data_IF_201175204316
#
_entry.id   IF_201175204316
#
_cell.length_a   1.000
_cell.length_b   1.000
_cell.length_c   1.000
_cell.angle_alpha   90.00
_cell.angle_beta   90.00
_cell.angle_gamma   90.00
#
_symmetry.space_group_name_H-M   'P 1'
#
loop_
_entity.id
_entity.type
_entity.pdbx_description
1 polymer ?
#
# COMPACT_ATOMS: atom_id res chain seq x y z
N UNK A 1 -3.22 33.27 39.65
CA UNK A 1 -2.78 33.15 38.31
C UNK A 1 -3.57 32.28 37.17
N UNK A 2 -3.03 30.89 37.89
CA UNK A 2 -3.69 29.76 36.88
C UNK A 2 -5.13 29.89 36.77
N UNK A 3 -6.28 30.37 37.76
CA UNK A 3 -7.67 30.72 37.19
C UNK A 3 -7.35 31.77 36.17
N UNK A 4 -7.14 33.12 36.83
CA UNK A 4 -6.89 33.90 35.61
C UNK A 4 -6.57 33.39 34.15
N UNK A 5 -5.65 33.07 33.70
CA UNK A 5 -5.54 32.41 32.44
C UNK A 5 -6.75 31.45 31.93
N UNK A 6 -7.07 30.45 33.03
CA UNK A 6 -8.41 29.82 32.30
C UNK A 6 -9.60 31.09 31.88
N UNK A 7 -9.58 32.22 32.99
CA UNK A 7 -10.35 33.25 32.90
C UNK A 7 -10.58 33.70 31.42
N UNK A 8 -9.23 34.32 31.16
CA UNK A 8 -8.54 34.99 29.81
C UNK A 8 -8.60 33.81 28.67
N UNK A 9 -8.70 32.78 28.44
CA UNK A 9 -9.14 32.10 27.39
C UNK A 9 -10.07 31.82 26.68
N UNK A 10 -10.87 31.30 27.95
CA UNK A 10 -12.27 30.63 27.95
C UNK A 10 -13.32 31.71 27.89
N UNK A 11 -13.03 32.89 28.74
CA UNK A 11 -14.55 34.17 28.44
C UNK A 11 -14.30 34.81 28.10
N UNK A 12 -13.25 35.18 27.33
CA UNK A 12 -13.07 35.81 26.09
C UNK A 12 -13.05 37.16 26.41
N UNK A 13 -12.57 37.91 27.61
CA UNK A 13 -12.13 38.26 28.17
C UNK A 13 -10.73 39.44 27.68
N UNK A 14 -10.94 41.22 27.41
CA UNK A 14 -9.42 41.63 26.80
C UNK A 14 -8.45 41.67 27.64
N UNK A 15 -7.49 42.45 26.98
CA UNK A 15 -5.98 42.06 27.59
C UNK A 15 -5.78 42.74 28.64
N UNK A 16 -6.66 44.28 28.70
CA UNK A 16 -6.17 44.59 29.85
C UNK A 16 -6.95 44.36 31.13
N UNK A 17 -8.14 43.46 31.22
CA UNK A 17 -8.82 42.59 32.10
C UNK A 17 -7.26 41.87 32.63
N UNK A 18 -6.52 40.94 31.77
CA UNK A 18 -5.88 40.38 32.27
C UNK A 18 -5.06 40.99 33.00
N UNK A 19 -4.04 41.85 32.26
CA UNK A 19 -3.11 42.51 32.86
C UNK A 19 -3.23 43.56 34.31
N UNK A 20 -4.82 43.96 34.47
CA UNK A 20 -4.62 45.00 35.61
C UNK A 20 -5.21 43.82 36.89
N UNK A 21 -5.72 42.65 36.44
CA UNK A 21 -5.66 41.71 37.38
C UNK A 21 -4.38 40.69 37.71
N UNK A 22 -3.36 40.70 36.58
CA UNK A 22 -2.05 40.54 36.80
C UNK A 22 -1.17 41.44 38.53
N UNK A 23 -1.86 42.55 37.51
CA UNK A 23 -0.57 43.98 38.69
C UNK A 23 -0.98 43.50 39.89
N UNK A 24 -2.55 43.83 40.15
CA UNK A 24 -2.93 43.62 40.79
C UNK A 24 -2.50 42.81 42.42
N UNK A 25 -2.48 41.07 41.68
CA UNK A 25 -1.55 39.92 42.38
C UNK A 25 -0.09 40.24 42.31
N UNK A 26 0.53 41.29 41.76
CA UNK A 26 2.11 42.05 42.08
C UNK A 26 2.52 41.41 40.67
N UNK A 27 2.46 41.14 39.70
CA UNK A 27 3.33 40.67 38.56
C UNK A 27 3.41 41.77 37.55
N UNK A 28 4.49 42.17 37.22
CA UNK A 28 4.56 43.20 36.16
C UNK A 28 3.94 42.44 35.39
N UNK A 29 3.71 43.20 33.92
CA UNK A 29 3.57 42.97 32.72
C UNK A 29 4.58 41.60 32.22
N UNK A 30 5.83 41.41 32.57
CA UNK A 30 6.57 40.57 31.63
C UNK A 30 6.73 39.55 32.52
N UNK A 31 6.41 39.32 33.71
CA UNK A 31 6.04 37.77 34.61
C UNK A 31 3.90 37.77 34.23
N UNK A 32 3.48 38.57 33.45
CA UNK A 32 1.99 38.76 32.89
C UNK A 32 2.09 37.28 31.90
N UNK A 33 2.98 38.20 30.84
CA UNK A 33 3.33 37.40 29.70
C UNK A 33 3.71 35.76 29.94
N UNK A 34 5.39 35.72 30.90
CA UNK A 34 5.21 34.82 30.84
C UNK A 34 4.56 33.55 31.28
N UNK A 35 3.79 34.02 32.29
CA UNK A 35 3.04 32.84 33.23
C UNK A 35 1.74 32.48 31.79
N UNK A 36 1.45 33.58 31.03
CA UNK A 36 0.37 33.38 30.10
C UNK A 36 1.13 32.68 29.05
N UNK A 37 2.52 32.48 28.54
CA UNK A 37 2.94 31.60 27.73
C UNK A 37 3.21 30.25 27.99
N UNK A 38 3.54 30.24 29.45
CA UNK A 38 3.96 28.84 29.83
C UNK A 38 2.45 27.97 30.56
N UNK A 39 1.37 28.47 30.00
CA UNK A 39 0.14 27.35 29.25
C UNK A 39 0.10 27.54 28.25
N UNK A 40 0.86 27.79 27.56
CA UNK A 40 0.75 27.37 26.11
C UNK A 40 0.54 25.71 25.75
N UNK A 41 0.16 25.20 25.06
CA UNK A 41 0.45 23.45 25.38
C UNK A 41 0.91 23.21 23.87
N UNK A 42 1.67 22.64 23.87
CA UNK A 42 2.73 22.36 23.15
C UNK A 42 2.58 20.79 22.70
N UNK A 43 1.98 19.98 21.67
CA UNK A 43 2.21 18.78 21.63
C UNK A 43 2.83 17.77 22.09
N UNK A 44 2.31 16.80 22.68
CA UNK A 44 2.99 15.74 23.53
C UNK A 44 4.12 15.22 22.00
N UNK A 45 5.37 14.32 22.53
CA UNK A 45 6.11 14.10 21.86
C UNK A 45 5.39 12.78 20.42
N UNK A 46 4.55 12.14 21.35
CA UNK A 46 3.83 10.91 20.01
C UNK A 46 2.88 11.97 19.08
N UNK A 47 2.44 13.10 19.11
CA UNK A 47 1.84 13.63 18.34
C UNK A 47 2.73 14.58 17.27
N UNK A 48 3.67 14.79 18.19
CA UNK A 48 4.83 15.56 16.85
C UNK A 48 5.31 14.15 15.91
N UNK A 49 5.41 13.04 16.38
CA UNK A 49 6.05 11.93 15.55
C UNK A 49 4.73 11.56 14.69
N UNK A 50 3.52 11.92 15.35
CA UNK A 50 2.44 11.42 13.97
C UNK A 50 2.39 12.77 12.90
N UNK A 51 2.52 13.55 13.30
CA UNK A 51 2.69 15.32 12.73
C UNK A 51 3.60 14.94 11.71
N UNK A 52 5.18 14.30 11.83
CA UNK A 52 5.96 14.10 10.72
C UNK A 52 6.12 13.16 9.98
N UNK A 53 5.15 12.17 10.43
CA UNK A 53 4.58 11.14 9.55
C UNK A 53 3.66 11.53 8.73
N UNK A 54 2.87 12.28 8.79
CA UNK A 54 1.71 12.92 7.54
C UNK A 54 2.20 13.98 6.95
N UNK A 55 3.81 14.11 6.99
CA UNK A 55 3.93 15.23 6.55
C UNK A 55 3.82 17.17 7.15
N UNK A 56 3.18 17.12 8.24
CA UNK A 56 2.86 18.29 8.57
C UNK A 56 3.82 19.65 9.06
N UNK A 57 5.57 19.16 9.13
CA UNK A 57 6.44 19.79 9.08
C UNK A 57 6.98 19.82 7.75
N UNK A 58 6.70 19.07 6.52
CA UNK A 58 7.50 19.05 5.97
C UNK A 58 6.69 20.20 4.67
N UNK A 59 7.44 21.36 4.28
CA UNK A 59 7.06 22.10 3.43
C UNK A 59 6.49 21.85 1.85
N UNK A 60 7.16 20.70 1.17
CA UNK A 60 6.97 20.35 -0.05
C UNK A 60 5.55 19.52 0.06
N UNK A 61 5.54 18.82 1.17
CA UNK A 61 3.44 18.00 1.13
C UNK A 61 2.65 19.41 1.60
N UNK A 62 3.11 20.07 2.49
CA UNK A 62 2.25 21.41 2.97
C UNK A 62 1.67 21.99 1.79
N UNK A 63 3.02 22.48 0.48
CA UNK A 63 2.44 22.88 -0.65
C UNK A 63 1.77 22.05 -1.40
N UNK A 64 1.86 20.86 -1.55
CA UNK A 64 0.95 20.09 -2.24
C UNK A 64 -0.21 19.60 -2.09
N UNK A 65 -0.55 20.24 -0.74
CA UNK A 65 -1.88 19.98 0.03
C UNK A 65 -2.59 21.07 0.40
N UNK A 66 -1.71 22.24 0.19
CA UNK A 66 -2.09 23.79 0.71
C UNK A 66 -3.69 24.01 1.47
N UNK A 67 -4.77 23.31 0.33
CA UNK A 67 -5.91 23.54 0.83
C UNK A 67 -6.12 23.06 1.71
N UNK A 68 -5.81 21.84 2.47
CA UNK A 68 -5.93 21.24 3.70
C UNK A 68 -5.82 21.20 4.77
N UNK A 69 -4.46 21.76 4.48
CA UNK A 69 -3.97 22.24 5.91
C UNK A 69 -4.39 23.41 6.60
N UNK A 70 -4.84 24.60 6.68
CA UNK A 70 -5.59 25.29 7.37
C UNK A 70 -6.54 24.51 8.48
N UNK A 71 -6.34 24.45 9.85
CA UNK A 71 -7.62 24.14 10.59
C UNK A 71 -8.53 25.44 10.45
N UNK A 72 -9.88 24.36 10.23
CA UNK A 72 -11.08 25.57 10.12
C UNK A 72 -11.35 26.74 11.72
N UNK A 73 -11.90 27.46 11.59
CA UNK A 73 -11.99 28.52 13.14
C UNK A 73 -12.24 27.81 13.63
N UNK A 74 -13.77 27.13 13.42
CA UNK A 74 -15.01 26.10 14.08
C UNK A 74 -14.14 24.99 15.12
N UNK A 75 -12.37 24.64 14.93
CA UNK A 75 -11.77 23.70 15.56
C UNK A 75 -10.73 24.69 16.37
N UNK A 76 -10.35 25.62 15.38
CA UNK A 76 -9.06 26.08 15.82
C UNK A 76 -8.51 27.26 17.26
N UNK A 77 -10.30 27.60 17.06
CA UNK A 77 -11.10 28.59 18.55
C UNK A 77 -10.36 27.81 19.24
N UNK A 78 -11.93 26.52 19.68
CA UNK A 78 -11.70 25.88 20.52
C UNK A 78 -10.06 25.09 21.08
N UNK A 79 -9.48 24.97 20.24
CA UNK A 79 -7.86 24.43 20.63
C UNK A 79 -7.16 25.68 21.41
N UNK A 80 -7.19 27.13 20.80
CA UNK A 80 -6.80 28.06 21.34
C UNK A 80 -7.27 28.42 23.11
N UNK A 81 -8.64 27.74 23.28
CA UNK A 81 -9.27 28.27 24.23
C UNK A 81 -8.13 27.00 25.32
N UNK A 82 -7.49 26.16 24.97
CA UNK A 82 -6.70 25.32 25.81
C UNK A 82 -5.52 25.02 25.35
N UNK A 83 -5.10 26.48 24.98
CA UNK A 83 -3.71 26.40 24.81
C UNK A 83 -2.71 26.33 23.31
N UNK A 84 -3.03 25.36 22.49
CA UNK A 84 -3.11 24.73 21.47
C UNK A 84 -3.20 25.99 20.23
N UNK A 85 -1.83 27.09 20.19
CA UNK A 85 -1.77 28.43 19.36
C UNK A 85 -0.96 28.48 18.00
N UNK A 86 -1.29 29.15 17.16
CA UNK A 86 -0.33 29.41 16.09
C UNK A 86 -0.85 28.12 15.49
N UNK A 87 0.81 27.90 14.76
CA UNK A 87 -0.01 26.67 13.84
C UNK A 87 0.00 25.46 14.37
N UNK A 88 0.26 25.04 15.69
CA UNK A 88 0.07 23.96 16.10
C UNK A 88 -1.05 23.11 15.65
N UNK A 89 -2.44 24.13 15.93
CA UNK A 89 -3.80 23.58 15.24
C UNK A 89 -3.39 22.81 13.90
N UNK A 90 -3.10 23.57 12.92
CA UNK A 90 -3.20 23.33 11.96
C UNK A 90 -2.56 21.99 11.53
N UNK A 91 -1.23 21.40 12.43
CA UNK A 91 -0.83 19.96 12.73
C UNK A 91 -1.43 19.27 12.79
N UNK A 92 -2.38 19.75 13.75
CA UNK A 92 -3.00 18.64 14.22
C UNK A 92 -4.39 18.35 13.19
N UNK A 93 -4.85 19.74 12.61
CA UNK A 93 -5.81 19.18 11.58
C UNK A 93 -5.30 18.44 10.37
N UNK A 94 -3.73 18.41 9.80
CA UNK A 94 -3.43 18.05 8.63
C UNK A 94 -3.44 16.64 9.04
N UNK A 95 -2.66 16.59 9.97
CA UNK A 95 -2.62 15.17 10.48
C UNK A 95 -4.03 14.49 11.05
N UNK A 96 -5.44 14.79 10.86
CA UNK A 96 -6.24 13.81 11.64
C UNK A 96 -6.73 13.39 9.71
N UNK A 97 -6.32 13.81 8.45
CA UNK A 97 -7.02 12.92 7.46
C UNK A 97 -6.32 11.98 6.90
N UNK A 98 -7.57 11.02 6.91
CA UNK A 98 -7.00 9.34 6.81
C UNK A 98 -6.45 8.99 5.41
N UNK A 99 -5.81 8.46 5.17
CA UNK A 99 -4.75 8.31 3.79
C UNK A 99 -5.64 6.97 3.20
N UNK A 100 -5.72 6.91 1.91
CA UNK A 100 -5.97 5.77 1.23
C UNK A 100 -5.56 4.00 1.98
N UNK A 101 -6.21 3.19 2.41
CA UNK A 101 -5.62 2.01 2.26
C UNK A 101 -4.65 1.50 1.27
N UNK A 102 -4.00 0.28 1.55
CA UNK A 102 -3.53 -0.40 0.13
C UNK A 102 -3.92 -0.54 -1.07
N UNK A 103 -5.02 -1.17 -0.74
CA UNK A 103 -6.02 -2.04 -1.39
C UNK A 103 -6.70 -0.69 -2.43
N UNK A 104 -7.00 0.72 -1.82
CA UNK A 104 -7.64 1.50 -2.38
C UNK A 104 -6.37 2.32 -3.04
N UNK A 105 -5.40 2.49 -2.49
CA UNK A 105 -4.17 3.05 -3.52
C UNK A 105 -4.02 2.22 -5.10
N UNK A 106 -3.74 0.49 -4.25
CA UNK A 106 -3.68 -0.40 -5.91
C UNK A 106 -4.08 -0.46 -6.70
N UNK A 107 -6.12 0.18 -6.55
CA UNK A 107 -7.32 -0.05 -7.52
C UNK A 107 -7.04 1.63 -7.79
N UNK A 108 -6.17 2.78 -8.00
CA UNK A 108 -5.99 4.30 -7.90
C UNK A 108 -4.88 3.87 -9.18
N UNK A 109 -4.26 2.89 -8.52
CA UNK A 109 -2.84 3.17 -9.53
C UNK A 109 -3.54 2.12 -10.55
N UNK A 110 -3.82 1.10 -10.43
CA UNK A 110 -4.35 0.16 -11.66
C UNK A 110 -5.10 1.58 -12.60
N UNK A 111 -6.14 2.10 -12.20
CA UNK A 111 -6.98 3.62 -12.96
C UNK A 111 -6.33 4.11 -13.35
N UNK A 112 -4.88 4.21 -13.29
CA UNK A 112 -4.42 5.52 -13.38
C UNK A 112 -4.55 6.99 -13.06
N UNK A 113 -5.25 6.96 -11.78
CA UNK A 113 -6.00 8.47 -10.67
C UNK A 113 -4.22 8.44 -10.44
N UNK A 114 -3.74 7.80 -10.00
CA UNK A 114 -2.26 8.31 -9.35
C UNK A 114 -0.99 7.53 -10.06
N UNK A 115 -0.11 7.85 -10.55
CA UNK A 115 1.40 7.64 -10.31
C UNK A 115 1.83 6.71 -9.14
N UNK A 116 3.58 6.39 -9.81
CA UNK A 116 4.14 5.42 -9.09
C UNK A 116 4.80 6.46 -7.47
N UNK A 117 5.07 7.97 -8.30
CA UNK A 117 5.81 8.70 -6.91
C UNK A 117 4.30 9.22 -6.41
N UNK A 118 3.14 9.10 -6.50
CA UNK A 118 1.77 9.53 -5.98
C UNK A 118 1.57 8.47 -4.88
N UNK A 119 1.64 7.28 -5.41
CA UNK A 119 1.34 6.01 -4.36
C UNK A 119 2.84 6.09 -3.34
N UNK A 120 3.70 6.60 -3.77
CA UNK A 120 5.04 6.49 -2.42
C UNK A 120 5.12 7.44 -1.75
N UNK A 121 4.54 8.45 -2.28
CA UNK A 121 3.93 9.72 -1.90
C UNK A 121 2.85 9.65 -0.63
N UNK A 122 2.01 8.70 -0.63
CA UNK A 122 0.93 8.32 0.12
C UNK A 122 1.47 7.32 1.13
N UNK A 123 2.51 6.44 0.63
CA UNK A 123 3.02 5.71 1.90
C UNK A 123 3.99 6.36 2.69
N UNK A 124 4.49 7.34 2.00
CA UNK A 124 5.94 8.17 2.91
C UNK A 124 5.30 9.12 4.22
N UNK A 125 3.57 9.30 3.56
CA UNK A 125 2.29 10.49 4.38
C UNK A 125 1.94 9.18 5.97
N UNK A 126 2.18 7.95 5.47
CA UNK A 126 1.87 6.56 6.39
C UNK A 126 2.78 6.58 7.54
N UNK A 127 4.01 7.31 7.73
CA UNK A 127 4.84 6.44 8.00
C UNK A 127 6.11 5.55 7.49
N UNK A 128 5.77 4.80 6.20
CA UNK A 128 6.51 3.77 5.59
C UNK A 128 7.90 4.23 5.24
N UNK A 129 9.08 3.54 5.74
CA UNK A 129 10.28 4.12 5.50
C UNK A 129 10.66 3.91 3.78
N UNK A 130 11.76 4.27 3.52
CA UNK A 130 11.59 4.54 1.51
C UNK A 130 11.73 2.98 1.18
N UNK A 131 12.47 2.01 2.10
CA UNK A 131 12.41 0.51 1.70
C UNK A 131 11.15 0.01 1.58
N UNK A 132 10.02 0.19 2.49
CA UNK A 132 8.76 -0.54 2.58
C UNK A 132 7.78 0.26 1.45
N UNK A 133 8.20 1.55 1.16
CA UNK A 133 7.52 2.08 -0.18
C UNK A 133 7.95 1.24 -1.11
N UNK A 134 8.71 1.40 -1.76
CA UNK A 134 9.44 0.84 -2.88
C UNK A 134 9.00 -1.16 -3.45
N UNK A 135 8.58 -2.25 -1.93
CA UNK A 135 8.12 -2.98 -1.99
C UNK A 135 6.95 -3.40 -1.61
N UNK A 136 6.01 -1.61 -1.67
CA UNK A 136 4.51 -2.17 -1.36
C UNK A 136 4.18 -1.29 -2.62
N UNK A 137 4.80 -0.19 -2.99
CA UNK A 137 4.70 0.04 -4.87
C UNK A 137 4.79 -1.25 -5.85
N UNK A 138 5.65 -1.69 -5.40
CA UNK A 138 5.60 -3.30 -6.39
C UNK A 138 4.71 -4.11 -6.22
N UNK A 139 4.19 -4.00 -4.97
CA UNK A 139 2.92 -5.14 -4.48
C UNK A 139 1.58 -4.52 -4.96
N UNK A 140 1.34 -3.31 -5.52
CA UNK A 140 0.13 -2.89 -5.73
C UNK A 140 0.00 -3.42 -7.24
N UNK A 141 1.26 -3.67 -8.09
CA UNK A 141 1.05 -3.90 -9.15
C UNK A 141 0.47 -5.58 -9.16
N UNK A 142 -0.23 -5.46 -11.06
CA UNK A 142 -1.44 -6.93 -10.89
C UNK A 142 -0.15 -8.04 -11.13
N UNK A 143 -0.19 -8.97 -10.27
CA UNK A 143 0.38 -10.15 -11.40
C UNK A 143 -0.54 -10.87 -12.30
N UNK A 144 -0.18 -11.05 -13.78
CA UNK A 144 -0.76 -12.25 -14.53
C UNK A 144 -1.63 -13.13 -14.50
N UNK A 145 -2.67 -13.26 -14.70
CA UNK A 145 -3.71 -14.79 -14.48
C UNK A 145 -3.16 -15.88 -14.84
N UNK A 146 -3.45 -16.68 -14.05
CA UNK A 146 -2.80 -18.38 -14.71
C UNK A 146 -3.37 -18.61 -15.94
N UNK A 147 -4.77 -18.45 -16.43
CA UNK A 147 -4.84 -18.24 -17.90
C UNK A 147 -4.04 -17.71 -18.68
N UNK A 148 -3.29 -16.48 -18.70
CA UNK A 148 -2.72 -15.49 -19.64
C UNK A 148 -1.24 -16.44 -19.42
N UNK A 149 -1.04 -16.66 -18.64
CA UNK A 149 0.40 -17.58 -18.27
C UNK A 149 0.43 -18.71 -18.91
N UNK A 150 -0.44 -19.22 -18.90
CA UNK A 150 -0.84 -20.85 -19.90
C UNK A 150 -0.59 -20.07 -21.01
N UNK A 151 -1.33 -19.50 -21.81
CA UNK A 151 -1.40 -18.94 -22.60
C UNK A 151 0.27 -18.64 -23.69
N UNK A 152 0.59 -17.50 -22.75
CA UNK A 152 1.99 -17.06 -23.22
C UNK A 152 2.94 -18.59 -22.97
N UNK A 153 2.73 -19.02 -22.47
CA UNK A 153 3.66 -20.73 -22.39
C UNK A 153 3.39 -21.22 -23.46
N UNK A 154 2.37 -21.43 -24.04
CA UNK A 154 1.34 -21.70 -25.37
C UNK A 154 2.21 -21.73 -26.33
N UNK A 155 2.01 -19.82 -26.43
CA UNK A 155 2.35 -19.18 -27.40
C UNK A 155 4.04 -19.35 -27.34
N UNK A 156 4.77 -19.77 -26.89
CA UNK A 156 6.30 -19.84 -26.54
C UNK A 156 7.03 -18.25 -26.54
N UNK A 157 5.97 -17.45 -26.03
CA UNK A 157 6.14 -15.60 -25.67
C UNK A 157 7.41 -16.10 -24.44
N UNK A 158 7.52 -17.11 -23.52
CA UNK A 158 7.53 -16.96 -22.11
C UNK A 158 8.49 -18.26 -22.34
N UNK A 159 9.79 -18.66 -21.23
CA UNK A 159 10.16 -19.97 -21.07
C UNK A 159 9.88 -20.60 -19.93
N UNK A 160 10.10 -21.60 -19.36
CA UNK A 160 10.15 -22.34 -18.30
C UNK A 160 10.44 -21.44 -16.73
N UNK A 161 11.44 -20.79 -16.77
CA UNK A 161 12.05 -20.24 -16.10
C UNK A 161 11.41 -18.95 -15.02
N UNK A 162 10.56 -18.38 -16.58
CA UNK A 162 9.44 -17.75 -16.81
C UNK A 162 8.27 -17.52 -15.99
N UNK A 163 7.94 -18.69 -16.56
CA UNK A 163 6.66 -19.63 -16.61
C UNK A 163 6.58 -19.85 -14.51
N UNK A 164 7.88 -20.37 -14.27
CA UNK A 164 8.01 -20.50 -12.89
C UNK A 164 7.89 -19.69 -11.94
N UNK A 165 8.55 -18.59 -11.88
CA UNK A 165 8.86 -17.26 -11.59
C UNK A 165 7.19 -16.07 -11.66
N UNK A 166 6.50 -16.49 -12.49
CA UNK A 166 4.96 -15.83 -12.58
C UNK A 166 4.18 -16.51 -11.45
N UNK A 167 4.14 -18.45 -11.35
CA UNK A 167 3.42 -18.97 -10.45
C UNK A 167 3.60 -18.87 -9.18
N UNK A 168 5.34 -18.37 -8.89
CA UNK A 168 5.76 -18.15 -7.97
C UNK A 168 5.24 -16.69 -7.26
N UNK A 169 5.17 -15.61 -8.03
CA UNK A 169 4.26 -13.99 -7.92
C UNK A 169 3.30 -14.26 -7.71
N UNK A 170 2.26 -15.21 -8.12
CA UNK A 170 1.08 -15.47 -7.29
C UNK A 170 1.11 -16.11 -6.40
N UNK A 171 1.80 -16.64 -5.49
CA UNK A 171 1.89 -17.56 -4.45
C UNK A 171 2.42 -18.82 -4.21
N UNK A 172 2.32 -19.56 -5.56
CA UNK A 172 2.85 -21.37 -5.66
C UNK A 172 3.91 -21.30 -5.18
N UNK A 173 4.05 -22.25 -4.32
CA UNK A 173 5.61 -22.87 -3.61
C UNK A 173 5.88 -24.40 -3.83
N UNK A 174 6.87 -24.92 -3.56
CA UNK A 174 7.07 -26.39 -3.13
C UNK A 174 6.45 -26.90 -4.42
N UNK A 175 5.83 -28.15 -3.89
CA UNK A 175 5.25 -29.39 -4.50
C UNK A 175 3.82 -28.59 -5.33
N UNK A 176 3.26 -27.22 -4.75
CA UNK A 176 1.93 -27.14 -5.78
C UNK A 176 2.17 -26.44 -7.08
N UNK A 177 3.93 -25.72 -7.06
CA UNK A 177 4.53 -24.69 -8.16
C UNK A 177 5.23 -25.80 -9.00
N UNK A 178 5.34 -26.94 -8.58
CA UNK A 178 6.13 -28.23 -9.63
C UNK A 178 4.77 -28.87 -9.78
N UNK A 179 3.48 -29.47 -9.41
CA UNK A 179 2.51 -29.53 -10.09
C UNK A 179 2.09 -28.42 -10.86
N UNK A 180 1.72 -26.99 -10.83
CA UNK A 180 1.44 -26.50 -11.57
C UNK A 180 2.14 -25.94 -13.15
N UNK A 181 3.70 -26.20 -12.97
CA UNK A 181 4.54 -26.41 -13.86
C UNK A 181 4.10 -27.54 -14.68
N UNK A 182 4.32 -28.87 -14.04
CA UNK A 182 3.73 -29.93 -14.76
C UNK A 182 2.68 -30.01 -16.10
N UNK A 183 1.59 -29.61 -15.11
CA UNK A 183 0.06 -29.04 -15.35
C UNK A 183 0.39 -28.38 -16.66
N UNK A 184 0.41 -27.23 -16.29
CA UNK A 184 0.76 -26.20 -17.61
C UNK A 184 1.32 -26.79 -18.65
N UNK A 185 2.44 -27.64 -18.94
CA UNK A 185 3.58 -27.82 -19.89
C UNK A 185 2.63 -29.04 -20.23
N UNK A 186 1.87 -30.22 -20.09
CA UNK A 186 1.50 -31.41 -20.09
C UNK A 186 -0.48 -30.67 -20.92
N UNK A 187 -0.96 -29.93 -20.40
CA UNK A 187 -2.12 -29.36 -20.47
C UNK A 187 -2.13 -28.35 -21.97
N UNK A 188 -1.27 -27.89 -22.29
CA UNK A 188 -1.25 -27.29 -23.63
C UNK A 188 -0.73 -28.05 -24.37
N UNK A 189 0.66 -28.63 -24.11
CA UNK A 189 1.70 -29.65 -25.33
C UNK A 189 0.29 -31.07 -26.43
N UNK A 190 -0.36 -31.42 -24.87
CA UNK A 190 -1.12 -33.02 -25.19
C UNK A 190 -1.98 -32.63 -26.78
N UNK A 191 -2.94 -31.62 -26.39
CA UNK A 191 -3.88 -31.40 -27.51
C UNK A 191 -3.12 -31.27 -29.00
N UNK A 192 -1.95 -30.95 -29.19
CA UNK A 192 -1.14 -30.99 -30.62
C UNK A 192 -0.71 -31.94 -30.76
N UNK A 193 -0.06 -32.06 -29.48
CA UNK A 193 0.31 -34.48 -30.00
C UNK A 193 -0.42 -35.16 -30.17
N UNK A 194 -1.61 -35.20 -29.54
CA UNK A 194 -2.89 -35.74 -30.17
C UNK A 194 -3.75 -35.62 -31.63
N UNK A 195 -3.12 -34.73 -31.95
CA UNK A 195 -2.95 -33.75 -33.11
C UNK A 195 -2.37 -34.31 -34.50
N UNK A 196 -1.01 -33.93 -34.19
CA UNK A 196 -0.36 -34.71 -34.49
C UNK A 196 -0.04 -36.24 -34.84
N UNK A 197 -0.28 -36.68 -33.94
CA UNK A 197 -0.23 -38.26 -33.85
C UNK A 197 -1.52 -38.81 -35.23
N UNK A 198 -2.69 -38.23 -34.63
CA UNK A 198 -3.94 -38.65 -35.29
C UNK A 198 -3.60 -38.27 -37.00
N UNK A 199 -2.75 -37.46 -37.28
CA UNK A 199 -2.21 -36.82 -38.58
C UNK A 199 -1.36 -37.23 -39.33
N UNK A 200 -0.94 -38.47 -38.55
CA UNK A 200 0.37 -39.64 -38.63
C UNK A 200 1.66 -38.58 -38.69
N UNK A 201 2.18 -37.57 -38.55
CA UNK A 201 2.88 -36.84 -38.33
C UNK A 201 4.23 -37.33 -37.50
N UNK A 202 3.44 -37.65 -36.13
CA UNK A 202 4.29 -38.28 -35.13
C UNK A 202 3.86 -40.41 -35.24
N UNK A 203 4.62 -40.69 -34.12
CA UNK A 203 4.24 -42.27 -33.62
C UNK A 203 3.75 -42.17 -32.19
N UNK A 204 2.70 -42.96 -31.58
CA UNK A 204 2.34 -42.95 -30.49
C UNK A 204 3.63 -43.20 -29.40
N UNK A 205 5.03 -43.73 -29.80
CA UNK A 205 6.34 -43.81 -28.74
C UNK A 205 6.70 -42.12 -29.06
N UNK A 206 6.26 -41.36 -29.99
CA UNK A 206 6.91 -39.90 -29.85
C UNK A 206 6.15 -39.28 -29.19
N UNK A 207 4.96 -39.33 -28.76
CA UNK A 207 4.11 -38.94 -27.90
C UNK A 207 4.26 -39.19 -26.25
N UNK A 208 4.79 -40.71 -26.26
CA UNK A 208 5.27 -41.19 -24.85
C UNK A 208 6.22 -40.31 -24.58
N UNK A 209 7.12 -40.03 -25.18
CA UNK A 209 8.30 -39.60 -25.00
C UNK A 209 8.43 -37.91 -25.35
N UNK A 210 8.08 -37.43 -25.81
CA UNK A 210 7.60 -35.59 -25.34
C UNK A 210 6.68 -35.84 -23.99
N UNK A 211 5.77 -36.54 -23.84
CA UNK A 211 5.13 -36.16 -22.55
C UNK A 211 6.43 -36.49 -21.24
N UNK A 212 7.01 -38.01 -21.41
CA UNK A 212 8.15 -37.77 -20.41
C UNK A 212 9.07 -36.84 -20.59
N UNK A 213 9.07 -36.34 -21.43
CA UNK A 213 10.02 -35.40 -21.40
C UNK A 213 9.83 -33.91 -20.70
N UNK A 214 8.75 -33.59 -21.02
CA UNK A 214 7.83 -32.28 -19.92
C UNK A 214 7.78 -32.67 -18.42
N UNK A 215 7.93 -34.10 -18.30
CA UNK A 215 8.39 -34.34 -16.55
C UNK A 215 7.10 -35.32 -16.20
N UNK A 216 6.22 -35.49 -16.69
CA UNK A 216 5.09 -36.46 -16.45
C UNK A 216 6.01 -37.51 -16.24
N UNK A 217 5.59 -39.05 -15.23
CA UNK A 217 5.95 -39.92 -14.63
C UNK A 217 5.64 -40.97 -15.80
N UNK A 218 6.61 -41.47 -16.17
CA UNK A 218 6.18 -42.47 -17.49
C UNK A 218 4.98 -43.53 -17.10
N UNK A 219 4.86 -44.28 -15.57
CA UNK A 219 3.59 -45.16 -15.19
C UNK A 219 2.36 -44.41 -15.54
N UNK A 220 1.99 -42.72 -15.26
CA UNK A 220 1.25 -42.08 -15.44
C UNK A 220 1.24 -41.37 -16.99
N UNK A 221 2.21 -41.46 -17.71
CA UNK A 221 1.83 -41.57 -19.13
C UNK A 221 1.22 -42.57 -19.98
N UNK A 222 1.16 -43.93 -19.99
CA UNK A 222 0.69 -45.04 -19.95
C UNK A 222 -0.87 -44.76 -19.62
N UNK A 223 -1.37 -44.77 -18.08
CA UNK A 223 -2.05 -44.54 -17.49
C UNK A 223 -3.02 -43.23 -18.28
N UNK A 224 -2.46 -42.30 -18.59
CA UNK A 224 -3.12 -41.32 -19.17
C UNK A 224 -3.74 -40.85 -20.96
N UNK A 225 -2.75 -41.89 -21.45
CA UNK A 225 -2.94 -42.33 -22.56
C UNK A 225 -4.33 -43.15 -23.32
N UNK A 226 -4.38 -44.69 -21.97
CA UNK A 226 -5.39 -45.39 -22.00
C UNK A 226 -6.87 -44.40 -21.27
N UNK A 227 -6.36 -43.95 -20.63
CA UNK A 227 -7.78 -42.74 -20.57
C UNK A 227 -8.22 -42.05 -21.54
N UNK A 228 -7.32 -41.22 -22.44
CA UNK A 228 -7.72 -40.68 -23.52
C UNK A 228 -7.72 -41.20 -24.59
N UNK A 229 -7.20 -42.36 -24.90
CA UNK A 229 -7.79 -43.07 -26.17
C UNK A 229 -8.37 -44.25 -26.27
N UNK A 230 -9.26 -44.21 -27.20
CA UNK A 230 -10.03 -45.66 -27.39
C UNK A 230 -8.98 -46.50 -27.49
N UNK A 231 -8.82 -47.62 -26.83
CA UNK A 231 -8.40 -48.79 -27.27
C UNK A 231 -8.26 -49.50 -28.58
N UNK A 232 -7.63 -48.62 -29.95
CA UNK A 232 -8.03 -49.13 -31.08
C UNK A 232 -7.69 -50.99 -30.98
N UNK A 233 -8.81 -51.25 -31.81
CA UNK A 233 -8.77 -52.99 -31.77
C UNK A 233 -7.38 -53.10 -32.84
N UNK A 234 -6.59 -54.16 -32.06
CA UNK A 234 -5.77 -54.76 -33.25
C UNK A 234 -5.60 -55.14 -34.58
#
# INVERSE_FOLDING_TARGET
>A
AIPLIVVYRRLAVDDAFFYDHMAELGFDKVWADLWLKATEEYPPVPDMVRFADFGSFDPEIIEKWREYYDAPSWIREPMALIGILGDWANKYWFSHWIQPGRYELGEMHRRGLVDDEGVKLAYRTMGYSPFWQDKLLELVKAVPTRVDVRRWWDMRTIDEAELRDIYHRQGYYGKDLDNYILWTKVYVAFPDLIARWRNGWITLDDVRSELTGLGMPAERVEEFIETKMKATEA
#
